data_IF_030357930712
#
_entry.id   IF_030357930712
#
_cell.length_a   1.000
_cell.length_b   1.000
_cell.length_c   1.000
_cell.angle_alpha   90.00
_cell.angle_beta   90.00
_cell.angle_gamma   90.00
#
_symmetry.space_group_name_H-M   'P 1'
#
loop_
_entity.id
_entity.type
_entity.pdbx_description
1 polymer ?
#
# COMPACT_ATOMS: atom_id res chain seq x y z
N UNK A 1 61.17 -40.69 48.32
CA UNK A 1 62.78 -40.54 48.56
C UNK A 1 63.14 -39.56 47.58
N UNK A 2 62.50 -38.29 47.46
CA UNK A 2 63.48 -37.25 48.37
C UNK A 2 63.88 -36.84 46.73
N UNK A 3 64.33 -35.18 46.37
CA UNK A 3 63.74 -34.09 46.50
C UNK A 3 64.09 -33.18 45.26
N UNK A 4 63.78 -32.36 46.03
CA UNK A 4 64.83 -30.85 45.86
C UNK A 4 65.08 -30.26 43.73
N UNK A 5 64.98 -28.71 43.69
CA UNK A 5 64.00 -27.73 44.55
C UNK A 5 64.16 -26.75 42.74
N UNK A 6 63.42 -25.52 42.68
CA UNK A 6 62.97 -24.56 41.61
C UNK A 6 64.84 -23.65 41.93
N UNK A 7 65.03 -22.75 41.14
CA UNK A 7 64.93 -21.58 41.81
C UNK A 7 63.56 -20.51 40.65
N UNK A 8 63.04 -19.63 41.59
CA UNK A 8 63.47 -18.33 42.13
C UNK A 8 63.16 -17.67 40.83
N UNK A 9 62.53 -16.27 39.68
CA UNK A 9 61.61 -15.77 40.96
C UNK A 9 62.21 -14.14 40.39
N UNK A 10 61.17 -13.23 39.91
CA UNK A 10 61.29 -11.48 39.66
C UNK A 10 59.60 -11.37 39.38
N UNK A 11 59.18 -10.74 40.59
CA UNK A 11 57.90 -10.13 40.59
C UNK A 11 58.48 -8.76 40.56
N UNK A 12 57.93 -7.84 39.81
CA UNK A 12 57.03 -7.31 40.38
C UNK A 12 56.75 -6.23 38.65
N UNK A 13 55.51 -5.24 39.31
CA UNK A 13 55.00 -4.31 39.49
C UNK A 13 53.32 -4.04 38.58
N UNK A 14 52.75 -3.86 39.60
CA UNK A 14 50.88 -3.39 39.26
C UNK A 14 50.57 -2.36 39.14
N UNK A 15 49.79 -1.74 38.02
CA UNK A 15 48.85 -0.42 38.52
C UNK A 15 49.04 1.15 38.63
N UNK A 16 48.78 1.82 38.36
CA UNK A 16 47.52 1.95 38.35
C UNK A 16 46.46 2.56 37.45
N UNK A 17 44.92 2.50 37.02
CA UNK A 17 43.94 2.93 36.63
C UNK A 17 43.93 4.45 36.99
N UNK A 18 43.75 5.35 35.65
CA UNK A 18 43.23 7.01 35.83
C UNK A 18 41.70 6.54 35.09
N UNK A 19 40.81 6.76 35.73
CA UNK A 19 39.66 7.26 35.78
C UNK A 19 39.48 8.72 35.16
N UNK A 20 39.18 9.08 33.83
CA UNK A 20 38.89 10.64 33.55
C UNK A 20 37.20 10.65 33.21
N UNK A 21 36.53 11.19 34.32
CA UNK A 21 35.66 11.93 34.15
C UNK A 21 36.02 13.04 33.19
N UNK A 22 34.97 13.54 32.19
CA UNK A 22 34.20 14.86 31.92
C UNK A 22 32.96 14.34 31.07
N UNK A 23 32.01 14.74 31.99
CA UNK A 23 32.04 16.28 32.12
C UNK A 23 30.70 17.42 30.44
N UNK A 24 29.68 16.83 31.28
CA UNK A 24 28.80 17.85 30.46
C UNK A 24 29.18 18.92 28.94
N UNK A 25 28.13 18.18 28.06
CA UNK A 25 27.44 19.43 27.63
C UNK A 25 25.61 18.83 26.94
N UNK A 26 24.86 19.15 27.67
CA UNK A 26 23.64 19.15 27.89
C UNK A 26 23.01 20.15 26.40
N UNK A 27 22.76 19.77 25.58
CA UNK A 27 22.49 20.08 23.97
C UNK A 27 20.57 20.30 24.14
N UNK A 28 20.20 21.34 24.96
CA UNK A 28 19.08 21.55 24.88
C UNK A 28 18.78 22.37 23.17
N UNK A 29 17.97 21.28 22.41
CA UNK A 29 17.50 21.14 21.34
C UNK A 29 16.39 22.06 21.54
N UNK A 30 16.26 23.23 20.83
CA UNK A 30 15.17 23.73 20.68
C UNK A 30 13.74 23.27 19.92
N UNK A 31 13.12 22.27 20.01
CA UNK A 31 11.80 21.89 19.43
C UNK A 31 11.13 23.07 18.43
N UNK A 32 11.33 23.10 17.10
CA UNK A 32 10.40 23.84 16.30
C UNK A 32 10.19 22.84 15.87
N UNK A 33 8.43 23.29 16.27
CA UNK A 33 7.32 22.72 15.75
C UNK A 33 7.29 23.00 14.65
N UNK A 34 7.58 22.34 13.28
CA UNK A 34 7.20 22.65 11.91
C UNK A 34 5.59 22.74 11.71
N UNK A 35 5.28 24.08 10.98
CA UNK A 35 3.71 23.51 10.76
C UNK A 35 3.81 22.58 9.68
N UNK A 36 3.12 21.42 9.86
CA UNK A 36 1.90 20.84 9.52
C UNK A 36 1.68 21.20 7.76
N UNK A 37 2.50 21.35 6.75
CA UNK A 37 2.20 22.18 5.54
C UNK A 37 0.82 20.83 5.26
N UNK A 38 -0.25 20.92 5.28
CA UNK A 38 -0.79 20.45 3.98
C UNK A 38 -1.45 20.95 2.85
N UNK A 39 -0.05 20.05 1.89
CA UNK A 39 -0.70 20.34 0.72
C UNK A 39 -2.18 19.79 0.35
N UNK A 40 -2.73 20.84 0.25
CA UNK A 40 -4.10 20.63 -0.66
C UNK A 40 -3.39 20.36 -2.05
N UNK A 41 -4.25 19.23 -2.67
CA UNK A 41 -4.10 18.83 -3.92
C UNK A 41 -4.52 19.22 -5.04
N UNK A 42 -3.40 19.90 -5.86
CA UNK A 42 -4.43 20.84 -7.05
C UNK A 42 -5.01 20.35 -7.77
N UNK A 43 -6.46 21.03 -7.66
CA UNK A 43 -7.52 20.20 -8.39
C UNK A 43 -9.09 19.76 -7.93
N UNK A 44 -9.56 20.28 -6.51
CA UNK A 44 -10.95 20.59 -6.42
C UNK A 44 -10.90 21.89 -5.37
N UNK A 45 -11.81 22.92 -5.64
CA UNK A 45 -12.72 23.60 -4.28
C UNK A 45 -13.79 22.87 -4.14
N UNK A 46 -13.70 22.07 -3.38
CA UNK A 46 -15.12 21.56 -3.09
C UNK A 46 -15.95 22.87 -2.87
N UNK A 47 -16.59 23.42 -3.66
CA UNK A 47 -17.44 24.26 -2.95
C UNK A 47 -18.06 23.78 -2.00
N UNK A 48 -18.16 24.21 -1.04
CA UNK A 48 -18.76 23.88 0.65
C UNK A 48 -20.09 24.95 0.42
N UNK A 49 -20.34 25.75 -0.08
CA UNK A 49 -21.59 26.76 -0.34
C UNK A 49 -23.14 25.43 0.21
N UNK A 50 -23.58 26.20 1.35
CA UNK A 50 -24.56 25.39 0.68
C UNK A 50 -25.82 25.23 -0.10
N UNK A 51 -26.67 24.61 -0.94
CA UNK A 51 -27.39 24.37 -1.83
C UNK A 51 -27.82 25.22 -1.74
N UNK A 52 -27.94 26.65 -2.82
CA UNK A 52 -28.79 27.67 -3.29
C UNK A 52 -30.21 27.14 -3.04
N UNK A 53 -30.95 27.44 -1.94
CA UNK A 53 -32.03 27.20 -1.42
C UNK A 53 -33.14 27.57 -3.10
N UNK A 54 -33.76 26.88 -4.07
CA UNK A 54 -34.48 27.81 -4.82
C UNK A 54 -36.08 27.19 -4.35
N UNK A 55 -36.79 29.02 -4.65
CA UNK A 55 -37.79 28.95 -4.17
C UNK A 55 -38.56 28.42 -5.62
N UNK A 56 -39.67 27.49 -5.43
CA UNK A 56 -40.12 27.08 -7.02
C UNK A 56 -41.18 28.01 -6.85
N UNK A 57 -41.52 28.94 -6.79
CA UNK A 57 -42.61 29.96 -6.69
C UNK A 57 -41.87 31.13 -7.23
N UNK A 58 -40.66 31.57 -7.14
CA UNK A 58 -39.92 32.97 -7.42
C UNK A 58 -40.11 33.29 -9.13
N UNK A 59 -40.36 34.44 -9.37
CA UNK A 59 -41.51 34.64 -10.23
C UNK A 59 -40.08 34.75 -11.37
N UNK A 60 -39.16 35.35 -11.38
CA UNK A 60 -37.65 35.31 -11.78
C UNK A 60 -37.27 33.66 -12.25
N UNK A 61 -37.58 32.55 -11.67
CA UNK A 61 -37.68 31.21 -11.90
C UNK A 61 -38.10 31.08 -13.63
N UNK A 62 -37.33 31.42 -14.68
CA UNK A 62 -37.46 31.65 -15.45
C UNK A 62 -36.25 30.84 -16.65
N UNK A 63 -36.45 29.60 -17.09
CA UNK A 63 -35.81 29.19 -17.99
C UNK A 63 -35.17 30.41 -19.37
N UNK A 64 -34.01 31.10 -19.07
CA UNK A 64 -33.55 31.75 -20.00
C UNK A 64 -33.66 31.24 -21.43
N UNK A 65 -34.50 31.62 -22.25
CA UNK A 65 -34.92 31.70 -23.22
C UNK A 65 -33.90 30.79 -24.35
N UNK A 66 -33.65 29.22 -24.76
CA UNK A 66 -32.14 29.10 -25.39
C UNK A 66 -31.32 28.46 -24.74
N UNK A 67 -31.43 28.17 -23.47
CA UNK A 67 -30.62 27.53 -22.55
C UNK A 67 -30.82 26.19 -22.73
N UNK A 68 -29.53 25.70 -23.24
CA UNK A 68 -29.18 23.80 -23.40
C UNK A 68 -29.18 23.48 -22.08
N UNK A 69 -29.84 22.49 -21.28
CA UNK A 69 -29.55 21.75 -20.33
C UNK A 69 -27.97 21.46 -20.34
N UNK A 70 -27.37 21.00 -19.35
CA UNK A 70 -26.26 21.02 -19.06
C UNK A 70 -25.91 19.24 -19.47
N UNK A 71 -24.98 18.59 -19.95
CA UNK A 71 -25.06 16.99 -20.29
C UNK A 71 -25.31 16.53 -18.94
N UNK A 72 -26.47 15.67 -18.79
CA UNK A 72 -26.62 14.65 -18.11
C UNK A 72 -24.72 14.07 -17.54
N UNK A 73 -24.81 14.48 -16.42
CA UNK A 73 -23.29 13.65 -15.77
C UNK A 73 -23.74 12.54 -14.81
N UNK A 74 -22.97 11.27 -15.28
CA UNK A 74 -23.18 9.93 -14.72
C UNK A 74 -22.39 10.15 -13.51
N UNK A 75 -22.73 9.60 -12.14
CA UNK A 75 -22.35 9.57 -11.39
C UNK A 75 -21.33 8.12 -11.36
N UNK A 76 -19.98 8.57 -10.71
CA UNK A 76 -19.25 6.84 -10.65
C UNK A 76 -19.69 6.42 -8.73
N UNK A 77 -20.36 5.23 -8.98
CA UNK A 77 -20.72 5.15 -7.91
C UNK A 77 -19.51 3.67 -7.68
N UNK A 78 -19.19 3.95 -6.67
CA UNK A 78 -17.90 2.84 -5.89
C UNK A 78 -18.28 2.12 -4.52
N UNK A 79 -18.37 1.21 -5.35
CA UNK A 79 -18.91 0.02 -4.09
C UNK A 79 -17.59 -0.57 -3.54
N UNK A 80 -17.71 -1.11 -2.36
CA UNK A 80 -16.64 -1.42 -1.81
C UNK A 80 -16.95 -2.77 -0.65
N UNK A 81 -16.43 -4.18 -0.79
CA UNK A 81 -16.81 -5.24 -0.07
C UNK A 81 -15.20 -6.08 0.22
N UNK A 82 -15.32 -5.88 1.67
CA UNK A 82 -13.77 -6.34 2.84
C UNK A 82 -14.37 -7.96 3.09
N UNK A 83 -13.20 -8.82 2.89
CA UNK A 83 -13.90 -9.94 3.33
C UNK A 83 -13.66 -10.06 4.76
N UNK A 84 -14.11 -10.85 5.93
CA UNK A 84 -14.32 -10.85 7.06
C UNK A 84 -13.18 -10.92 7.85
N UNK A 85 -12.19 -12.06 7.21
CA UNK A 85 -11.01 -12.36 7.46
C UNK A 85 -10.14 -11.14 6.75
N UNK A 86 -10.24 -10.50 6.06
CA UNK A 86 -9.45 -8.74 5.97
C UNK A 86 -9.02 -9.35 5.03
N UNK A 87 -8.94 -10.48 4.43
CA UNK A 87 -7.36 -10.74 3.61
C UNK A 87 -7.84 -10.60 1.97
N UNK A 88 -8.79 -9.83 1.64
CA UNK A 88 -9.17 -9.54 0.17
C UNK A 88 -10.38 -8.22 0.24
N UNK A 89 -9.81 -7.74 -0.15
CA UNK A 89 -10.85 -6.26 -0.59
C UNK A 89 -11.07 -5.83 -2.13
N UNK A 90 -12.69 -5.95 -2.20
CA UNK A 90 -13.26 -6.12 -3.90
C UNK A 90 -13.79 -4.48 -3.69
N UNK A 91 -13.13 -4.24 -4.96
CA UNK A 91 -13.75 -2.04 -5.31
C UNK A 91 -14.01 -2.69 -6.66
N UNK A 92 -15.47 -2.20 -6.91
CA UNK A 92 -16.57 -2.15 -8.19
C UNK A 92 -16.38 -1.08 -8.30
N UNK A 93 -16.27 -0.28 -9.37
CA UNK A 93 -16.72 1.16 -10.26
C UNK A 93 -17.99 0.97 -11.42
N UNK A 94 -18.06 1.86 -11.36
CA UNK A 94 -18.53 2.01 -13.25
C UNK A 94 -17.85 0.75 -14.51
N UNK A 95 -16.58 1.18 -14.29
CA UNK A 95 -15.68 1.19 -15.51
C UNK A 95 -14.92 0.04 -14.97
N UNK A 96 -14.17 0.04 -13.66
CA UNK A 96 -13.51 -0.97 -13.20
C UNK A 96 -14.18 -1.82 -12.08
N UNK A 97 -13.32 -3.60 -12.03
CA UNK A 97 -13.52 -3.82 -11.03
C UNK A 97 -11.91 -4.06 -10.25
N UNK A 98 -11.28 -3.97 -8.87
CA UNK A 98 -10.40 -3.93 -8.46
C UNK A 98 -10.35 -4.77 -7.26
N UNK A 99 -9.75 -6.12 -7.10
CA UNK A 99 -9.12 -6.85 -6.10
C UNK A 99 -8.22 -6.19 -5.58
N UNK A 100 -7.94 -5.85 -3.96
CA UNK A 100 -6.58 -5.82 -3.47
C UNK A 100 -6.89 -7.07 -2.43
N UNK A 101 -5.54 -7.96 -2.64
CA UNK A 101 -5.37 -9.22 -1.66
C UNK A 101 -3.89 -8.97 -0.98
N UNK A 102 -4.20 -9.15 0.13
CA UNK A 102 -3.10 -9.15 1.75
C UNK A 102 -2.12 -10.10 1.21
N UNK A 103 -0.65 -9.13 1.40
CA UNK A 103 0.59 -10.05 0.98
C UNK A 103 0.63 -11.47 1.72
N UNK A 104 0.07 -11.56 2.80
CA UNK A 104 0.32 -12.42 3.96
C UNK A 104 -0.52 -13.41 3.31
N UNK A 105 -1.48 -13.36 3.04
CA UNK A 105 -2.36 -15.00 2.57
C UNK A 105 -2.09 -15.11 1.26
N UNK A 106 -1.28 -14.69 0.29
CA UNK A 106 -0.91 -14.88 -0.94
C UNK A 106 0.66 -15.22 -0.79
N UNK A 107 1.29 -15.32 -0.13
CA UNK A 107 2.61 -15.60 -0.09
C UNK A 107 3.21 -15.32 1.53
N UNK A 108 4.49 -16.01 1.63
CA UNK A 108 4.94 -16.30 2.86
C UNK A 108 6.13 -15.16 3.18
N UNK A 109 6.64 -14.84 4.24
CA UNK A 109 7.16 -13.30 4.83
C UNK A 109 8.31 -13.64 3.82
N UNK A 110 8.90 -12.09 3.47
CA UNK A 110 9.71 -11.86 2.46
C UNK A 110 9.67 -12.48 1.18
N UNK A 111 9.00 -13.36 0.54
CA UNK A 111 8.25 -14.25 -0.57
C UNK A 111 7.99 -13.39 -1.07
N UNK A 112 8.06 -14.35 -2.83
CA UNK A 112 6.84 -14.14 -3.95
C UNK A 112 6.47 -15.15 -4.70
N UNK A 113 6.73 -16.34 -3.65
CA UNK A 113 6.00 -17.78 -3.63
C UNK A 113 4.63 -18.07 -3.24
N UNK A 114 3.95 -18.30 -4.17
CA UNK A 114 2.71 -18.06 -3.93
C UNK A 114 1.99 -19.03 -2.76
N UNK A 115 1.26 -19.44 -2.08
CA UNK A 115 0.74 -20.34 -1.11
C UNK A 115 -0.05 -21.57 -1.76
N UNK A 116 -0.93 -22.44 -1.36
CA UNK A 116 -1.72 -23.09 -2.30
C UNK A 116 -3.06 -22.37 -1.98
N UNK A 117 -3.49 -21.53 -1.18
CA UNK A 117 -4.49 -20.78 -0.86
C UNK A 117 -4.49 -19.71 -1.59
N UNK A 118 -3.48 -18.85 -2.06
CA UNK A 118 -3.71 -18.09 -2.70
C UNK A 118 -3.47 -18.36 -4.40
N UNK A 119 -3.60 -20.15 -4.37
CA UNK A 119 -4.15 -20.13 -5.96
C UNK A 119 -5.49 -20.46 -5.72
N UNK A 120 -6.09 -20.86 -5.15
CA UNK A 120 -7.40 -20.77 -5.21
C UNK A 120 -8.51 -19.51 -5.58
N UNK A 121 -7.46 -18.60 -4.46
CA UNK A 121 -8.17 -16.85 -4.70
C UNK A 121 -7.87 -16.33 -6.10
N UNK A 122 -6.38 -16.46 -6.42
CA UNK A 122 -6.09 -16.19 -7.79
C UNK A 122 -7.30 -16.84 -8.89
N UNK A 123 -7.50 -18.31 -8.55
CA UNK A 123 -8.36 -18.76 -9.32
C UNK A 123 -9.77 -18.24 -9.76
N UNK A 124 -10.12 -17.49 -8.68
CA UNK A 124 -11.98 -17.14 -8.45
C UNK A 124 -11.25 -15.57 -9.24
N UNK A 125 -10.44 -15.33 -9.09
CA UNK A 125 -10.53 -13.66 -9.48
C UNK A 125 -10.30 -13.81 -10.90
N UNK A 126 -9.75 -15.18 -11.81
CA UNK A 126 -9.82 -15.12 -13.32
C UNK A 126 -11.03 -16.25 -13.80
N UNK A 127 -11.94 -16.55 -12.68
CA UNK A 127 -13.12 -16.67 -13.20
C UNK A 127 -14.31 -15.31 -13.23
N UNK A 128 -13.91 -14.71 -12.34
CA UNK A 128 -14.56 -13.28 -12.48
C UNK A 128 -14.05 -12.61 -13.97
N UNK A 129 -12.44 -12.25 -14.13
CA UNK A 129 -12.10 -11.35 -15.56
C UNK A 129 -13.07 -12.22 -16.40
N UNK A 130 -12.78 -13.63 -17.02
CA UNK A 130 -13.48 -14.57 -17.85
C UNK A 130 -15.28 -13.78 -17.57
N UNK A 131 -15.73 -13.98 -16.56
CA UNK A 131 -17.02 -13.60 -16.71
C UNK A 131 -17.42 -11.84 -17.34
N UNK A 132 -16.42 -11.40 -16.94
CA UNK A 132 -16.30 -9.67 -17.99
C UNK A 132 -15.85 -9.86 -18.76
N UNK A 133 -15.34 -10.55 -20.01
CA UNK A 133 -14.75 -11.11 -20.62
C UNK A 133 -13.37 -9.76 -20.64
N UNK A 134 -13.32 -9.67 -20.10
CA UNK A 134 -11.69 -8.44 -19.59
C UNK A 134 -9.96 -8.98 -19.90
N UNK A 135 -9.48 -8.02 -20.81
CA UNK A 135 -8.45 -8.63 -21.95
C UNK A 135 -7.39 -7.79 -21.56
N UNK A 136 -7.77 -6.67 -20.56
CA UNK A 136 -6.51 -5.74 -20.28
C UNK A 136 -6.57 -5.91 -18.29
N UNK A 137 -5.62 -6.25 -17.91
CA UNK A 137 -5.18 -6.58 -16.74
C UNK A 137 -4.37 -5.64 -16.05
N UNK A 138 -4.36 -4.94 -15.29
CA UNK A 138 -3.32 -4.54 -14.37
C UNK A 138 -3.08 -5.26 -12.98
N UNK A 139 -1.90 -5.62 -12.77
CA UNK A 139 -1.27 -6.23 -11.68
C UNK A 139 -0.18 -5.31 -10.85
N UNK A 140 -0.67 -4.76 -10.03
CA UNK A 140 0.38 -3.83 -9.15
C UNK A 140 0.27 -4.62 -7.68
N UNK A 141 2.10 -4.54 -7.21
CA UNK A 141 2.37 -4.72 -5.61
C UNK A 141 2.98 -3.51 -5.09
N UNK A 142 2.16 -3.79 -3.99
CA UNK A 142 2.76 -2.56 -2.83
C UNK A 142 3.33 -3.25 -1.67
N UNK A 143 4.10 -2.29 -0.95
CA UNK A 143 4.52 -3.17 0.79
C UNK A 143 3.98 -2.13 1.61
N UNK A 144 3.86 -2.19 3.10
CA UNK A 144 4.16 -0.86 3.96
C UNK A 144 5.70 -0.17 3.56
N UNK A 145 5.81 0.76 4.56
CA UNK A 145 7.31 1.38 4.69
C UNK A 145 8.31 0.80 5.51
N UNK A 146 8.09 -0.25 5.91
CA UNK A 146 9.28 -1.22 6.67
C UNK A 146 10.41 -1.92 6.18
N UNK A 147 11.44 -1.40 6.04
CA UNK A 147 12.53 -1.76 4.92
C UNK A 147 12.87 -0.94 4.63
N UNK A 148 14.16 -1.08 3.29
CA UNK A 148 14.70 0.11 2.42
C UNK A 148 13.52 0.12 1.00
N UNK A 149 13.30 0.97 0.65
CA UNK A 149 12.53 1.63 -0.58
C UNK A 149 12.71 0.64 -1.70
N UNK A 150 13.97 0.84 -1.82
CA UNK A 150 14.44 -0.13 -2.80
C UNK A 150 13.90 -1.69 -2.89
N UNK A 151 14.50 -2.19 -1.66
CA UNK A 151 14.17 -3.57 -1.22
C UNK A 151 12.10 -3.82 -1.65
N UNK A 152 11.56 -2.82 -0.70
CA UNK A 152 10.25 -2.98 -1.24
C UNK A 152 10.12 -3.00 -3.01
N UNK A 153 10.59 -1.97 -3.86
CA UNK A 153 10.25 -2.08 -5.08
C UNK A 153 10.44 -3.32 -5.68
N UNK A 154 11.74 -3.90 -5.41
CA UNK A 154 11.65 -5.12 -6.20
C UNK A 154 10.99 -6.11 -5.56
N UNK A 155 10.39 -6.23 -4.28
CA UNK A 155 9.69 -7.52 -3.92
C UNK A 155 8.39 -7.33 -4.38
N UNK A 156 7.59 -6.28 -4.04
CA UNK A 156 6.66 -5.94 -4.93
C UNK A 156 6.26 -6.10 -6.01
N UNK A 157 7.29 -5.64 -7.18
CA UNK A 157 7.04 -6.16 -8.50
C UNK A 157 7.59 -7.52 -8.65
N UNK A 158 8.38 -8.22 -7.76
CA UNK A 158 8.10 -9.82 -7.75
C UNK A 158 6.95 -10.55 -7.52
N UNK A 159 5.94 -9.94 -6.29
CA UNK A 159 5.01 -10.44 -6.37
C UNK A 159 3.96 -10.21 -7.28
N UNK A 160 3.95 -9.00 -7.85
CA UNK A 160 2.96 -8.63 -9.06
C UNK A 160 3.02 -9.58 -10.20
N UNK A 161 4.50 -9.67 -10.29
CA UNK A 161 4.82 -10.82 -11.42
C UNK A 161 4.25 -12.06 -10.96
N UNK A 162 4.41 -12.88 -9.90
CA UNK A 162 4.15 -14.32 -9.36
C UNK A 162 2.29 -14.18 -9.48
N UNK A 163 1.28 -12.93 -9.38
CA UNK A 163 0.41 -13.35 -9.50
C UNK A 163 -0.11 -13.06 -10.93
N UNK A 164 0.63 -12.39 -11.82
CA UNK A 164 0.05 -12.39 -13.32
C UNK A 164 0.89 -13.30 -13.94
N UNK A 165 1.85 -14.32 -13.59
CA UNK A 165 1.93 -15.73 -14.14
C UNK A 165 1.12 -16.38 -13.85
N UNK A 166 0.86 -16.85 -12.73
CA UNK A 166 -0.69 -17.55 -12.30
C UNK A 166 -2.00 -17.57 -13.13
N UNK A 167 -2.46 -16.00 -13.01
CA UNK A 167 -3.40 -15.09 -13.95
C UNK A 167 -3.38 -16.11 -15.34
N UNK A 168 -1.96 -15.92 -15.83
CA UNK A 168 -1.86 -16.22 -17.49
C UNK A 168 -2.08 -17.75 -17.70
N UNK A 169 -2.34 -18.57 -17.09
CA UNK A 169 -2.06 -20.10 -16.79
C UNK A 169 -3.48 -20.26 -17.43
N UNK A 170 -4.46 -19.67 -16.71
CA UNK A 170 -5.96 -19.82 -17.33
C UNK A 170 -6.56 -18.90 -17.89
N UNK A 171 -6.10 -17.47 -18.43
CA UNK A 171 -6.48 -16.64 -18.92
C UNK A 171 -6.23 -16.59 -20.68
N UNK A 172 -4.88 -17.45 -21.01
CA UNK A 172 -4.83 -17.29 -22.57
C UNK A 172 -3.97 -16.34 -23.08
N UNK A 173 -3.37 -16.15 -24.21
CA UNK A 173 -2.18 -15.46 -24.97
C UNK A 173 -3.31 -13.90 -25.42
N UNK A 174 -4.72 -14.02 -25.60
CA UNK A 174 -5.46 -12.85 -25.91
C UNK A 174 -5.25 -11.95 -24.95
N UNK A 175 -4.91 -12.02 -23.24
CA UNK A 175 -5.29 -11.17 -22.61
C UNK A 175 -3.99 -10.21 -22.14
N UNK A 176 -3.53 -9.14 -22.12
CA UNK A 176 -2.95 -7.91 -21.79
C UNK A 176 -2.24 -7.81 -20.54
N UNK A 177 -1.19 -7.83 -20.15
CA UNK A 177 -0.98 -7.62 -18.65
C UNK A 177 -0.47 -6.10 -18.39
N UNK A 178 -0.95 -4.89 -17.49
CA UNK A 178 0.39 -4.52 -17.29
C UNK A 178 0.62 -4.44 -15.76
N UNK A 179 2.22 -4.80 -15.67
CA UNK A 179 2.51 -5.31 -14.37
C UNK A 179 3.41 -3.95 -13.99
N UNK A 180 3.42 -3.51 -12.44
CA UNK A 180 4.53 -2.80 -11.94
C UNK A 180 4.66 -3.50 -10.38
N UNK A 181 5.70 -2.58 -9.53
CA UNK A 181 5.46 -2.90 -8.59
C UNK A 181 6.20 -1.54 -7.85
N UNK A 182 5.15 -1.17 -7.36
CA UNK A 182 5.35 0.63 -6.52
C UNK A 182 6.31 0.40 -5.38
N UNK A 183 6.47 -0.40 -4.56
CA UNK A 183 6.62 -0.28 -3.50
C UNK A 183 5.92 0.34 -2.26
N UNK A 184 6.56 0.93 -1.30
CA UNK A 184 6.06 2.00 -0.01
C UNK A 184 4.74 2.90 -0.76
N UNK A 185 4.88 3.26 -1.93
CA UNK A 185 4.02 4.35 -2.59
C UNK A 185 2.52 3.95 -2.69
N UNK A 186 1.73 5.25 -2.16
CA UNK A 186 0.06 4.80 -2.79
C UNK A 186 -0.24 3.79 -1.43
N UNK A 187 0.18 4.52 -0.13
CA UNK A 187 -0.62 3.67 1.00
C UNK A 187 -2.32 4.15 1.08
N UNK A 188 -2.82 3.12 1.10
CA UNK A 188 -4.24 2.99 1.28
C UNK A 188 -4.61 3.24 2.83
N UNK A 189 -3.71 2.90 4.09
CA UNK A 189 -4.05 3.07 5.34
C UNK A 189 -2.98 3.52 6.08
N UNK A 190 -2.81 3.71 7.12
CA UNK A 190 -2.09 4.38 8.38
C UNK A 190 -0.95 3.29 8.24
N UNK A 191 0.57 3.81 7.66
CA UNK A 191 1.87 2.73 8.20
C UNK A 191 1.96 3.07 9.33
N UNK A 192 1.47 4.06 10.38
CA UNK A 192 1.69 4.14 11.85
C UNK A 192 1.08 2.77 12.25
N UNK A 193 0.10 2.39 12.07
CA UNK A 193 -0.26 0.98 13.15
C UNK A 193 -0.34 0.04 12.32
N UNK A 194 -0.19 -1.28 12.65
CA UNK A 194 0.00 -2.55 12.28
C UNK A 194 -1.07 -3.30 11.50
N UNK A 195 -2.18 -2.91 11.42
CA UNK A 195 -3.25 -2.82 11.07
C UNK A 195 -3.47 -2.33 9.66
N UNK A 196 -2.94 -0.94 9.51
CA UNK A 196 -2.56 0.14 8.50
C UNK A 196 -1.71 -0.62 7.46
N UNK A 197 -0.46 -1.06 8.22
CA UNK A 197 0.86 -1.78 7.52
C UNK A 197 0.27 -2.66 6.78
N UNK A 198 -0.46 -3.54 7.67
CA UNK A 198 -1.10 -4.93 6.55
C UNK A 198 -2.11 -5.08 5.31
N UNK A 199 -2.92 -3.85 5.90
CA UNK A 199 -3.50 -3.16 4.71
C UNK A 199 -2.87 -2.50 3.79
N UNK A 200 -1.69 -2.14 3.50
CA UNK A 200 -0.67 -1.72 2.49
C UNK A 200 0.14 -2.83 2.17
N UNK A 201 0.51 -3.59 2.48
CA UNK A 201 0.63 -4.83 2.25
C UNK A 201 0.22 -5.36 1.01
N UNK A 202 -0.50 -5.52 0.15
CA UNK A 202 -0.99 -6.04 -0.73
C UNK A 202 -0.84 -6.11 -2.58
N UNK A 203 -1.52 -7.19 -3.29
CA UNK A 203 -1.33 -6.97 -4.67
C UNK A 203 -2.55 -6.50 -5.07
N UNK A 204 -2.59 -5.57 -6.11
CA UNK A 204 -3.87 -5.14 -6.26
C UNK A 204 -4.17 -5.71 -7.57
N UNK A 205 -5.14 -6.38 -8.28
CA UNK A 205 -5.62 -6.99 -9.76
C UNK A 205 -7.01 -6.36 -10.17
N UNK A 206 -6.68 -5.44 -11.17
CA UNK A 206 -8.05 -4.75 -12.15
C UNK A 206 -7.91 -5.11 -13.42
N UNK A 207 -9.16 -4.94 -13.65
CA UNK A 207 -10.02 -4.50 -14.85
C UNK A 207 -10.97 -4.41 -15.26
N UNK A 208 -11.40 -3.75 -16.42
CA UNK A 208 -12.40 -3.44 -16.65
C UNK A 208 -13.63 -4.06 -16.63
N UNK A 209 -14.68 -3.66 -16.15
CA UNK A 209 -16.41 -4.37 -16.27
C UNK A 209 -16.70 -4.00 -17.50
N UNK A 210 -17.65 -5.50 -17.69
CA UNK A 210 -18.33 -4.72 -18.38
C UNK A 210 -19.58 -4.51 -18.71
N UNK A 211 -19.72 -3.61 -19.17
CA UNK A 211 -20.78 -2.61 -19.88
C UNK A 211 -21.95 -3.12 -20.22
#
# INVERSE_FOLDING_TARGET
>A
MTATQMPRGRRVRRAPRRAATAAFALLLTAALTAPVAHADPPGVTEDSSPPVHIDPHDPDLRMVQGGKLAASKVLNIKSIVEADDGSERRQDTNDNVTFALQAEVLFGKDSAELTPEALSRISTIGAEIKKQNATRLRVFGFTDNLGSASHGLVLSKKRANAVQQELAKDLGSSVTFQIRGYGEQYPIADNGTEEGRKKNRRVEVSFPRAS
#
